data_IF_592497323619
#
_entry.id   IF_592497323619
#
_cell.length_a   1.000
_cell.length_b   1.000
_cell.length_c   1.000
_cell.angle_alpha   90.00
_cell.angle_beta   90.00
_cell.angle_gamma   90.00
#
_symmetry.space_group_name_H-M   'P 1'
#
loop_
_entity.id
_entity.type
_entity.pdbx_description
1 polymer ?
#
# COMPACT_ATOMS: atom_id res chain seq x y z
N UNK A 1 -6.12 11.58 4.78
CA UNK A 1 -4.63 10.20 4.89
C UNK A 1 -4.57 9.98 3.31
N UNK A 2 -3.94 10.56 2.61
CA UNK A 2 -3.42 10.31 1.27
C UNK A 2 -2.65 8.48 1.16
N UNK A 3 -4.08 8.02 0.14
CA UNK A 3 -3.24 6.87 -0.02
C UNK A 3 -2.96 6.62 -1.11
N UNK A 4 -1.52 6.25 -1.58
CA UNK A 4 -0.62 5.86 -2.64
C UNK A 4 -0.45 4.81 -3.36
N UNK A 5 -1.32 4.34 -4.17
CA UNK A 5 -1.77 3.57 -5.19
C UNK A 5 -0.98 3.07 -6.41
N UNK A 6 -0.49 4.29 -7.19
CA UNK A 6 0.65 4.14 -7.94
C UNK A 6 1.98 5.20 -7.63
N UNK A 7 2.85 5.14 -8.73
CA UNK A 7 4.22 5.64 -8.25
C UNK A 7 3.96 7.57 -8.07
N UNK A 8 2.98 7.81 -9.46
CA UNK A 8 2.52 9.26 -9.77
C UNK A 8 2.12 9.84 -8.54
N UNK A 9 1.27 9.22 -7.53
CA UNK A 9 1.16 10.33 -6.44
C UNK A 9 1.52 10.50 -5.39
N UNK A 10 3.18 9.78 -5.79
CA UNK A 10 4.23 10.61 -4.37
C UNK A 10 5.02 11.24 -5.17
N UNK A 11 4.93 12.46 -4.65
CA UNK A 11 5.01 14.01 -4.92
C UNK A 11 6.79 13.97 -5.43
N UNK A 12 7.61 13.54 -4.61
CA UNK A 12 8.99 13.12 -5.23
C UNK A 12 9.60 12.58 -6.12
N UNK A 13 8.74 11.61 -6.86
CA UNK A 13 8.99 11.10 -8.10
C UNK A 13 8.20 12.12 -9.23
N UNK A 14 7.79 12.89 -8.94
CA UNK A 14 7.08 13.84 -10.06
C UNK A 14 8.48 13.78 -11.46
N UNK A 15 7.82 14.20 -12.38
CA UNK A 15 8.91 14.82 -13.31
C UNK A 15 9.78 13.57 -13.87
N UNK A 16 9.97 12.22 -13.18
CA UNK A 16 10.97 11.79 -13.38
C UNK A 16 9.65 9.92 -14.66
N UNK A 17 10.82 9.45 -15.94
CA UNK A 17 10.15 8.59 -16.55
C UNK A 17 9.34 7.40 -15.87
N UNK A 18 8.57 6.83 -16.12
CA UNK A 18 7.54 5.99 -15.73
C UNK A 18 8.32 4.58 -15.25
N UNK A 19 9.17 4.29 -16.05
CA UNK A 19 10.14 3.19 -15.33
C UNK A 19 11.02 3.61 -13.72
N UNK A 20 11.56 4.24 -14.00
CA UNK A 20 12.31 5.24 -12.83
C UNK A 20 11.31 5.29 -11.39
N UNK A 21 9.89 5.62 -11.79
CA UNK A 21 8.94 6.04 -10.59
C UNK A 21 8.56 4.54 -10.43
N UNK A 22 8.31 3.75 -11.24
CA UNK A 22 8.21 2.24 -10.52
C UNK A 22 9.00 1.63 -9.76
N UNK A 23 10.66 1.60 -10.03
CA UNK A 23 11.47 1.27 -9.24
C UNK A 23 11.78 2.17 -8.27
N UNK A 24 12.07 3.29 -8.07
CA UNK A 24 11.96 4.03 -6.74
C UNK A 24 10.86 4.13 -5.86
N UNK A 25 9.36 3.73 -6.69
CA UNK A 25 8.33 3.72 -5.64
C UNK A 25 8.75 2.01 -4.93
N UNK A 26 8.75 0.88 -5.56
CA UNK A 26 9.23 -0.16 -4.77
C UNK A 26 10.24 0.19 -3.62
N UNK A 27 11.40 0.52 -4.05
CA UNK A 27 12.78 1.24 -2.74
C UNK A 27 12.03 2.12 -1.87
N UNK A 28 11.05 2.66 -1.97
CA UNK A 28 10.61 3.71 -1.03
C UNK A 28 9.87 3.00 -0.04
N UNK A 29 8.66 1.81 -0.78
CA UNK A 29 8.16 0.84 0.15
C UNK A 29 9.12 0.28 0.95
N UNK A 30 10.39 -0.46 0.83
CA UNK A 30 10.99 -1.45 1.45
C UNK A 30 12.12 -0.47 2.50
N UNK A 31 12.41 0.58 2.12
CA UNK A 31 12.87 1.59 2.93
C UNK A 31 12.14 2.29 4.15
N UNK A 32 10.74 2.52 3.22
CA UNK A 32 9.89 2.99 4.50
C UNK A 32 9.47 1.80 5.50
N UNK A 33 9.53 0.60 5.05
CA UNK A 33 9.64 -0.60 5.73
C UNK A 33 10.46 -0.92 6.53
N UNK A 34 11.33 -0.45 6.87
CA UNK A 34 12.37 -0.87 7.54
C UNK A 34 12.94 0.20 8.67
N UNK A 35 12.26 1.39 8.50
CA UNK A 35 12.28 2.56 9.75
C UNK A 35 10.79 2.54 10.44
N UNK A 36 9.81 1.45 10.41
CA UNK A 36 9.00 1.05 10.53
C UNK A 36 9.44 -0.16 11.77
N UNK A 37 8.29 0.00 12.85
CA UNK A 37 8.52 -0.66 14.15
C UNK A 37 8.61 -2.62 13.07
N UNK A 38 9.35 -3.47 13.47
CA UNK A 38 9.29 -4.75 13.24
C UNK A 38 7.85 -5.89 13.23
N UNK A 39 7.29 -5.13 14.29
CA UNK A 39 6.02 -6.17 14.31
C UNK A 39 4.93 -5.05 13.36
N UNK A 40 5.44 -3.92 12.82
CA UNK A 40 4.06 -3.04 12.12
C UNK A 40 3.48 -3.69 10.96
N UNK A 41 4.27 -4.62 10.03
CA UNK A 41 3.63 -5.35 9.10
C UNK A 41 3.07 -6.48 9.65
N UNK A 42 3.21 -7.44 10.42
CA UNK A 42 2.66 -8.43 11.10
C UNK A 42 1.12 -8.30 11.73
N UNK A 43 1.61 -7.34 12.63
CA UNK A 43 0.25 -6.70 13.10
C UNK A 43 -0.70 -6.03 11.76
N UNK A 44 -0.65 -5.62 10.96
CA UNK A 44 -1.53 -5.28 10.04
C UNK A 44 -2.11 -6.12 9.01
N UNK A 45 -0.65 -7.22 8.51
CA UNK A 45 -1.39 -8.25 8.17
C UNK A 45 -2.37 -9.31 8.43
N UNK A 46 -2.05 -9.33 10.37
CA UNK A 46 -3.34 -9.53 10.86
C UNK A 46 -4.48 -9.50 10.70
N UNK A 47 -4.46 -7.64 10.91
CA UNK A 47 -5.73 -7.37 10.42
C UNK A 47 -6.80 -7.02 9.44
N UNK A 48 -5.99 -7.09 8.62
CA UNK A 48 -6.22 -7.57 7.00
C UNK A 48 -6.89 -9.16 7.03
N UNK A 49 -6.50 -10.02 7.79
CA UNK A 49 -6.58 -11.31 7.42
C UNK A 49 -7.97 -11.28 8.36
N UNK A 50 -8.21 -10.63 9.50
CA UNK A 50 -9.47 -10.75 10.34
C UNK A 50 -10.46 -10.17 9.66
N UNK A 51 -10.46 -8.66 9.11
CA UNK A 51 -11.59 -8.04 8.00
C UNK A 51 -11.86 -9.00 6.57
N UNK A 52 -10.60 -9.71 6.24
CA UNK A 52 -10.94 -10.94 5.21
C UNK A 52 -11.98 -11.92 5.48
N UNK A 53 -11.35 -12.08 6.31
CA UNK A 53 -12.64 -13.22 7.09
C UNK A 53 -14.13 -12.84 7.69
N UNK A 54 -14.57 -11.42 8.38
CA UNK A 54 -15.21 -11.03 8.49
C UNK A 54 -15.94 -10.51 6.95
N UNK A 55 -15.43 -10.31 5.90
CA UNK A 55 -15.44 -9.97 4.68
C UNK A 55 -16.67 -11.22 4.25
N UNK A 56 -15.72 -12.54 3.86
CA UNK A 56 -15.62 -13.61 3.63
C UNK A 56 -17.43 -14.38 4.39
N UNK A 57 -17.27 -14.10 5.85
CA UNK A 57 -18.95 -14.48 6.60
C UNK A 57 -19.70 -13.46 6.07
N UNK A 58 -19.78 -12.35 5.61
CA UNK A 58 -20.81 -11.78 5.25
C UNK A 58 -20.96 -11.64 4.05
N UNK A 59 -19.77 -11.60 2.87
CA UNK A 59 -20.73 -11.50 1.60
C UNK A 59 -20.55 -13.31 0.93
N UNK A 60 -19.87 -13.82 1.36
CA UNK A 60 -19.61 -15.42 0.78
C UNK A 60 -21.27 -16.16 1.28
N UNK A 61 -21.71 -15.47 1.86
CA UNK A 61 -23.62 -15.97 1.93
C UNK A 61 -23.97 -15.14 1.66
N UNK A 62 -24.19 -13.75 1.16
CA UNK A 62 -24.93 -12.93 0.47
C UNK A 62 -24.50 -12.80 -1.11
N UNK A 63 -23.31 -13.04 -1.67
CA UNK A 63 -23.01 -12.72 -2.93
C UNK A 63 -22.57 -14.13 -3.52
N UNK A 64 -23.18 -15.06 -4.12
CA UNK A 64 -22.57 -16.30 -4.14
C UNK A 64 -21.89 -16.03 -5.66
N UNK A 65 -20.82 -16.17 -5.54
CA UNK A 65 -20.20 -16.91 -6.69
C UNK A 65 -19.10 -15.31 -7.45
N UNK A 66 -18.80 -15.20 -8.20
CA UNK A 66 -17.64 -14.55 -8.82
C UNK A 66 -17.84 -12.99 -8.61
N UNK A 67 -18.78 -12.52 -8.24
CA UNK A 67 -19.21 -11.10 -7.67
C UNK A 67 -19.12 -10.95 -6.37
N UNK A 68 -18.94 -11.46 -5.65
CA UNK A 68 -18.85 -12.03 -4.16
C UNK A 68 -17.09 -11.43 -3.82
N UNK A 69 -16.49 -12.63 -4.93
CA UNK A 69 -15.01 -12.60 -4.80
C UNK A 69 -14.62 -11.21 -5.09
N UNK A 70 -15.01 -10.79 -6.44
CA UNK A 70 -14.36 -9.29 -6.64
C UNK A 70 -14.51 -8.49 -5.81
N UNK A 71 -15.88 -8.33 -5.12
CA UNK A 71 -15.96 -6.96 -4.31
C UNK A 71 -14.97 -7.24 -3.40
N UNK A 72 -15.17 -8.06 -2.52
CA UNK A 72 -13.77 -8.90 -1.09
C UNK A 72 -12.46 -8.48 -1.51
N UNK A 73 -11.76 -9.01 -2.54
CA UNK A 73 -10.77 -9.18 -3.46
C UNK A 73 -10.36 -7.07 -3.67
N UNK A 74 -11.45 -6.47 -4.27
CA UNK A 74 -11.38 -5.32 -4.18
C UNK A 74 -10.94 -4.11 -3.05
N UNK A 75 -11.74 -4.93 -1.95
CA UNK A 75 -11.70 -4.07 -0.53
C UNK A 75 -10.38 -4.34 0.29
N UNK A 76 -9.83 -5.50 0.02
CA UNK A 76 -8.93 -6.17 0.85
C UNK A 76 -7.62 -5.34 0.11
N UNK A 77 -7.30 -5.32 -1.24
CA UNK A 77 -6.52 -4.36 -2.58
C UNK A 77 -6.70 -3.01 -1.97
N UNK A 78 -7.65 -2.53 -1.24
CA UNK A 78 -7.53 -0.89 -0.85
C UNK A 78 -7.32 -0.99 0.19
N UNK A 79 -7.49 -2.29 1.29
CA UNK A 79 -7.10 -2.42 2.70
C UNK A 79 -5.76 -2.19 2.90
N UNK A 80 -5.05 -3.04 1.95
CA UNK A 80 -3.38 -3.23 1.91
C UNK A 80 -3.01 -2.23 1.65
N UNK A 81 -3.44 -1.37 0.51
CA UNK A 81 -2.87 -0.09 0.04
C UNK A 81 -2.99 1.00 1.05
N UNK A 82 -4.00 1.25 1.91
CA UNK A 82 -4.29 2.33 2.85
C UNK A 82 -3.16 2.03 3.90
N UNK A 83 -3.70 0.32 4.24
CA UNK A 83 -2.88 0.12 5.94
C UNK A 83 -1.36 -0.09 5.41
N UNK A 84 -1.07 -0.75 4.82
CA UNK A 84 0.43 -1.30 4.63
C UNK A 84 1.42 -0.41 3.67
N UNK A 85 0.62 -0.28 2.27
CA UNK A 85 1.36 0.74 1.45
C UNK A 85 1.75 1.83 1.65
N UNK A 86 0.86 2.43 2.34
CA UNK A 86 0.43 4.40 2.10
C UNK A 86 1.77 4.58 3.43
N UNK A 87 1.85 3.69 4.65
CA UNK A 87 2.78 4.41 5.90
C UNK A 87 4.09 4.06 5.24
N UNK A 88 4.43 2.57 4.68
CA UNK A 88 5.74 2.67 4.26
C UNK A 88 5.83 3.38 3.54
N UNK A 89 5.53 3.76 2.52
CA UNK A 89 5.64 4.80 1.73
C UNK A 89 6.26 6.63 2.01
N UNK A 90 4.86 6.83 3.27
CA UNK A 90 5.06 7.99 4.11
C UNK A 90 6.58 7.99 4.83
N UNK A 91 6.92 7.12 5.36
CA UNK A 91 8.48 6.69 6.20
C UNK A 91 9.12 6.34 4.54
N UNK A 92 9.08 6.36 3.71
CA UNK A 92 10.27 6.15 2.37
C UNK A 92 10.21 7.08 1.89
N UNK A 93 9.72 8.13 1.96
CA UNK A 93 9.73 9.03 1.55
C UNK A 93 10.72 10.06 2.18
N UNK A 94 11.01 9.82 3.32
CA UNK A 94 12.12 10.61 3.95
C UNK A 94 13.23 9.88 3.12
N UNK A 95 13.44 8.75 3.07
CA UNK A 95 14.59 8.49 2.49
C UNK A 95 14.59 8.82 0.72
N UNK A 96 14.02 9.18 0.40
CA UNK A 96 13.49 9.89 -1.22
C UNK A 96 14.22 11.09 -1.29
N UNK A 97 13.87 11.50 0.24
CA UNK A 97 14.47 13.23 0.05
C UNK A 97 15.87 13.10 0.52
N UNK A 98 16.22 12.59 1.51
CA UNK A 98 17.64 12.22 1.65
C UNK A 98 18.56 11.70 0.24
N UNK A 99 17.87 10.71 -0.56
CA UNK A 99 18.13 11.00 -2.30
C UNK A 99 18.26 12.31 -2.67
N UNK A 100 17.85 13.32 -2.41
CA UNK A 100 17.89 14.74 -3.42
C UNK A 100 16.07 14.60 -4.14
N UNK A 101 15.80 13.84 -3.79
CA UNK A 101 13.89 13.88 -4.70
C UNK A 101 13.19 14.78 -3.91
N UNK A 102 12.26 15.26 -4.44
CA UNK A 102 12.37 15.97 -5.93
C UNK A 102 13.68 16.78 -6.33
N UNK A 103 14.12 15.79 -7.97
CA UNK A 103 15.46 16.53 -8.42
C UNK A 103 14.75 17.69 -9.11
N UNK A 104 14.63 19.01 -8.63
CA UNK A 104 14.22 20.08 -8.96
C UNK A 104 15.42 20.81 -9.83
#
# INVERSE_FOLDING_TARGET
>A
MKIYWTANQIPELTGLDRATQKDLMRRTVQEGRKRLPKNFVMVRVLALLAIALILFAIFGQILKGFLGGAIVGGLIGLAFAALIQTPCIDKGREWLREQGHPKN
#
